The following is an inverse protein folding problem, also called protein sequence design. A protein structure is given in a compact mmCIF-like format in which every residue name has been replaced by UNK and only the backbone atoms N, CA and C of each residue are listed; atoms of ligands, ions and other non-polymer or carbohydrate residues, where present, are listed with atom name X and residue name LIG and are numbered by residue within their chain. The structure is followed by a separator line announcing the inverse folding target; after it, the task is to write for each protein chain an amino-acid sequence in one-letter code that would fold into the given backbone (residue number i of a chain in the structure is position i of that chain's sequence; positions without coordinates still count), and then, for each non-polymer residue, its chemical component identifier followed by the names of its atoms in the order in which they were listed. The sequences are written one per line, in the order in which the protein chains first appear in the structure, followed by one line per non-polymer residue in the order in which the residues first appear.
data_IF_011222098651
#
_entry.id   IF_011222098651
#
_cell.length_a   1.000
_cell.length_b   1.000
_cell.length_c   1.000
_cell.angle_alpha   90.00
_cell.angle_beta   90.00
_cell.angle_gamma   90.00
#
_symmetry.space_group_name_H-M   'P 1'
#
loop_
_entity.id
_entity.type
_entity.pdbx_description
1 polymer ?
#
# COMPACT_ATOMS: atom_id res chain seq x y z
N UNK A 1 5.45 -0.81 -15.74
CA UNK A 1 6.64 -0.39 -16.33
C UNK A 1 7.30 -1.37 -16.14
N UNK A 2 7.27 -2.78 -16.43
CA UNK A 2 7.72 -4.14 -16.26
C UNK A 2 9.28 -3.70 -16.35
N UNK A 3 9.36 -3.13 -17.58
CA UNK A 3 10.75 -3.36 -18.00
C UNK A 3 11.69 -2.60 -17.06
N UNK A 4 11.65 -1.65 -16.36
CA UNK A 4 11.91 -0.27 -15.35
C UNK A 4 12.45 -1.42 -14.14
N UNK A 5 10.94 -2.17 -13.64
CA UNK A 5 11.24 -2.97 -12.52
C UNK A 5 12.44 -4.08 -12.85
N UNK A 6 12.24 -5.00 -14.17
CA UNK A 6 13.72 -5.74 -14.47
C UNK A 6 15.11 -5.07 -14.35
N UNK A 7 15.18 -3.81 -14.76
CA UNK A 7 16.26 -3.62 -14.74
C UNK A 7 16.59 -2.79 -13.24
N UNK A 8 15.70 -2.82 -12.45
CA UNK A 8 16.38 -2.15 -10.73
C UNK A 8 16.08 -3.38 -10.38
N UNK A 9 15.83 -4.73 -10.79
CA UNK A 9 16.02 -6.23 -10.28
C UNK A 9 17.46 -6.67 -10.49
N UNK A 10 17.53 -6.80 -12.00
CA UNK A 10 18.73 -7.00 -12.44
C UNK A 10 20.14 -6.40 -11.39
N UNK A 11 20.04 -5.12 -11.23
CA UNK A 11 20.68 -3.85 -10.54
C UNK A 11 20.80 -4.91 -9.29
N UNK A 12 19.78 -4.73 -8.09
CA UNK A 12 20.24 -5.46 -7.09
C UNK A 12 20.30 -6.81 -7.16
N UNK A 13 20.43 -7.52 -7.81
CA UNK A 13 21.22 -8.89 -8.14
C UNK A 13 19.93 -10.07 -7.60
N UNK A 14 18.61 -9.79 -8.44
CA UNK A 14 17.70 -10.41 -8.46
C UNK A 14 17.94 -11.77 -9.49
N UNK A 15 17.35 -13.00 -9.11
CA UNK A 15 17.55 -14.15 -9.96
C UNK A 15 16.98 -13.76 -11.31
N UNK A 16 18.44 -14.11 -12.29
CA UNK A 16 17.95 -13.89 -13.65
C UNK A 16 16.25 -14.71 -14.47
N UNK A 17 16.06 -16.15 -13.69
CA UNK A 17 15.70 -16.87 -14.04
C UNK A 17 14.18 -16.03 -13.64
N UNK A 18 13.74 -15.05 -13.15
CA UNK A 18 12.36 -14.28 -13.08
C UNK A 18 11.89 -14.00 -14.00
N UNK A 19 11.02 -14.13 -14.48
CA UNK A 19 10.44 -13.57 -15.78
C UNK A 19 9.13 -12.05 -15.22
N UNK A 20 10.12 -11.48 -15.74
CA UNK A 20 8.83 -10.13 -15.19
C UNK A 20 7.89 -10.03 -16.24
N UNK A 21 7.60 -11.29 -17.29
CA UNK A 21 6.69 -10.84 -18.34
C UNK A 21 5.43 -11.48 -17.75
N UNK A 22 5.98 -12.98 -17.32
CA UNK A 22 4.95 -13.63 -16.81
C UNK A 22 4.47 -13.40 -15.44
N UNK A 23 3.27 -13.28 -15.51
CA UNK A 23 2.42 -13.26 -14.81
C UNK A 23 2.37 -14.00 -13.33
N UNK A 24 2.68 -15.07 -13.57
CA UNK A 24 2.90 -16.02 -12.45
C UNK A 24 4.01 -15.35 -11.16
N UNK A 25 5.10 -14.60 -12.01
CA UNK A 25 5.56 -13.71 -10.86
C UNK A 25 5.81 -12.55 -10.77
N UNK A 26 4.81 -11.93 -11.57
CA UNK A 26 4.60 -10.10 -11.63
C UNK A 26 3.74 -9.74 -12.51
N UNK A 27 2.07 -9.76 -11.62
CA UNK A 27 0.98 -9.12 -12.44
C UNK A 27 1.07 -7.79 -12.10
N UNK A 28 1.24 -6.97 -12.95
CA UNK A 28 0.29 -5.25 -12.73
C UNK A 28 -0.85 -4.86 -13.60
N UNK A 29 -1.85 -4.58 -12.65
CA UNK A 29 -2.55 -4.15 -13.04
C UNK A 29 -2.83 -2.42 -13.12
N UNK A 30 -3.31 -2.21 -14.12
CA UNK A 30 -3.26 -0.11 -14.15
C UNK A 30 -4.75 0.02 -13.45
N UNK A 31 -4.95 1.10 -12.89
CA UNK A 31 -5.83 1.67 -11.93
C UNK A 31 -6.99 1.97 -12.69
N UNK A 32 -6.82 1.96 -14.21
CA UNK A 32 -8.03 2.40 -15.24
C UNK A 32 -8.59 1.62 -15.10
N UNK A 33 -8.37 0.13 -15.34
CA UNK A 33 -8.94 -1.47 -15.63
C UNK A 33 -9.69 -1.42 -14.29
N UNK A 34 -9.88 -1.11 -12.85
CA UNK A 34 -9.88 -1.62 -11.36
C UNK A 34 -10.37 -0.05 -10.51
N UNK A 35 -11.15 0.82 -11.28
CA UNK A 35 -11.86 1.46 -10.29
C UNK A 35 -12.57 1.33 -8.92
N UNK A 36 -12.82 2.36 -7.75
CA UNK A 36 -13.75 1.95 -6.41
C UNK A 36 -12.89 0.41 -5.57
N UNK A 37 -14.26 0.21 -5.05
CA UNK A 37 -14.12 -1.29 -4.62
C UNK A 37 -13.49 -2.72 -5.12
N UNK A 38 -13.37 -2.37 -6.27
CA UNK A 38 -13.16 -3.22 -7.40
C UNK A 38 -12.09 -4.24 -7.27
N UNK A 39 -11.31 -3.30 -6.82
CA UNK A 39 -10.19 -3.74 -6.98
C UNK A 39 -9.67 -4.40 -5.26
N UNK A 40 -9.94 -3.85 -4.56
CA UNK A 40 -10.11 -4.48 -2.96
C UNK A 40 -10.91 -6.18 -3.10
N UNK A 41 -12.13 -5.78 -3.76
CA UNK A 41 -12.68 -7.45 -4.02
C UNK A 41 -11.91 -8.44 -4.73
N UNK A 42 -11.57 -7.68 -6.20
CA UNK A 42 -10.28 -8.77 -6.80
C UNK A 42 -9.18 -9.60 -6.30
N UNK A 43 -8.60 -8.61 -4.86
CA UNK A 43 -7.47 -8.47 -4.47
C UNK A 43 -7.64 -9.51 -3.35
N UNK A 44 -8.86 -9.45 -2.68
CA UNK A 44 -9.90 -10.79 -1.72
C UNK A 44 -9.68 -11.78 -2.19
N UNK A 45 -10.20 -12.22 -3.64
CA UNK A 45 -10.57 -13.28 -5.03
C UNK A 45 -8.88 -13.87 -4.58
N UNK A 46 -8.14 -12.74 -5.15
CA UNK A 46 -6.85 -13.42 -4.88
C UNK A 46 -6.49 -14.40 -4.13
N UNK A 47 -6.74 -13.59 -2.69
CA UNK A 47 -6.03 -14.25 -1.52
C UNK A 47 -6.68 -15.44 -0.91
N UNK A 48 -8.07 -15.52 -1.50
CA UNK A 48 -8.76 -16.78 -1.10
C UNK A 48 -8.77 -17.68 -1.92
N UNK A 49 -8.03 -17.13 -3.56
CA UNK A 49 -7.89 -18.42 -4.33
C UNK A 49 -6.10 -19.31 -4.06
N UNK A 50 -5.76 -18.09 -3.22
CA UNK A 50 -4.67 -18.22 -2.67
C UNK A 50 -4.51 -19.05 -1.46
N UNK A 51 -5.37 -19.44 -0.65
CA UNK A 51 -5.82 -20.08 0.14
C UNK A 51 -5.87 -21.38 0.12
N UNK A 52 -6.77 -21.86 -1.35
CA UNK A 52 -7.42 -23.17 -1.47
C UNK A 52 -5.97 -23.94 -2.40
N UNK A 53 -5.12 -23.38 -2.66
CA UNK A 53 -4.16 -23.54 -3.94
C UNK A 53 -2.89 -24.23 -2.60
N UNK A 54 -2.74 -25.37 -2.10
CA UNK A 54 -2.00 -26.66 -1.71
C UNK A 54 -0.81 -26.48 -2.15
N UNK A 55 -0.51 -26.32 -3.63
CA UNK A 55 0.97 -25.76 -4.16
C UNK A 55 1.22 -24.97 -3.85
N UNK A 56 0.49 -23.38 -3.21
CA UNK A 56 1.12 -22.66 -2.91
C UNK A 56 1.70 -22.29 -1.14
N UNK A 57 1.89 -23.76 -0.54
CA UNK A 57 1.98 -24.66 0.80
C UNK A 57 3.50 -24.47 0.55
N UNK A 58 4.28 -24.15 1.73
CA UNK A 58 5.17 -24.20 1.44
C UNK A 58 6.13 -24.48 3.15
N UNK A 59 6.77 -25.99 3.25
CA UNK A 59 7.01 -26.57 4.25
C UNK A 59 8.60 -25.62 5.14
N UNK A 60 8.16 -25.08 6.15
CA UNK A 60 9.13 -24.22 6.58
C UNK A 60 9.57 -25.31 7.78
N UNK A 61 11.43 -24.82 7.82
CA UNK A 61 12.43 -25.61 8.76
C UNK A 61 11.74 -25.61 10.19
N UNK A 62 10.96 -24.56 10.99
CA UNK A 62 10.33 -24.57 12.06
C UNK A 62 9.00 -25.58 12.42
N UNK A 63 9.26 -26.56 13.59
CA UNK A 63 8.63 -27.23 13.96
C UNK A 63 7.29 -26.70 14.83
N UNK A 64 5.83 -27.08 14.58
CA UNK A 64 5.18 -27.08 15.88
C UNK A 64 4.71 -27.90 17.10
N UNK A 65 4.84 -26.85 17.77
CA UNK A 65 5.25 -27.39 19.51
C UNK A 65 4.65 -28.29 19.69
N UNK A 66 3.20 -28.52 19.42
CA UNK A 66 2.49 -29.93 20.10
C UNK A 66 3.01 -31.00 18.92
N UNK A 67 2.69 -30.58 17.70
CA UNK A 67 2.60 -31.77 16.82
C UNK A 67 3.88 -32.46 16.52
N UNK A 68 4.78 -31.80 16.98
CA UNK A 68 6.32 -31.93 16.05
C UNK A 68 6.48 -32.10 14.64
N UNK A 69 5.55 -32.23 13.92
CA UNK A 69 5.54 -31.57 12.75
C UNK A 69 6.74 -30.47 11.42
N UNK A 70 6.82 -30.33 10.63
CA UNK A 70 7.19 -29.01 10.44
C UNK A 70 5.94 -28.17 9.40
N UNK A 71 6.26 -26.72 10.22
CA UNK A 71 4.90 -25.89 10.46
C UNK A 71 4.72 -25.69 8.52
N UNK A 72 3.75 -25.26 7.92
CA UNK A 72 3.63 -25.11 6.39
C UNK A 72 3.04 -23.95 6.65
N UNK A 73 3.29 -22.96 5.54
CA UNK A 73 2.86 -21.82 5.59
C UNK A 73 2.81 -21.25 4.06
N UNK A 74 2.10 -20.88 4.00
CA UNK A 74 1.78 -20.26 2.51
C UNK A 74 2.67 -19.29 2.21
N UNK A 75 3.76 -19.64 0.81
CA UNK A 75 4.86 -18.94 0.04
C UNK A 75 4.77 -17.40 0.18
N UNK A 76 5.20 -16.42 0.89
CA UNK A 76 5.10 -15.19 0.97
C UNK A 76 5.00 -14.21 -0.71
N UNK A 77 3.67 -13.65 -0.52
CA UNK A 77 4.01 -12.58 -2.02
C UNK A 77 3.52 -11.17 -1.56
N UNK A 78 3.26 -9.91 -2.17
CA UNK A 78 3.72 -8.65 -2.08
C UNK A 78 2.74 -8.25 -3.08
N UNK A 79 2.08 -7.42 -2.31
CA UNK A 79 1.03 -6.21 -3.00
C UNK A 79 1.32 -5.10 -3.05
N UNK A 80 1.57 -4.50 -4.15
CA UNK A 80 2.08 -3.16 -4.00
C UNK A 80 1.27 -2.18 -4.87
N UNK A 81 0.69 -0.92 -4.22
CA UNK A 81 -0.31 -0.29 -4.14
C UNK A 81 0.31 1.26 -4.29
N UNK A 82 0.39 1.92 -5.46
CA UNK A 82 1.24 3.14 -5.41
C UNK A 82 -0.51 3.84 -5.90
N UNK A 83 -0.96 4.99 -5.44
CA UNK A 83 -0.96 5.14 -3.66
C UNK A 83 -2.54 4.99 -3.10
N UNK A 84 -2.11 4.46 -1.44
CA UNK A 84 -3.72 4.72 -1.25
C UNK A 84 -4.47 6.04 -1.42
N UNK A 85 -3.25 6.80 -1.07
CA UNK A 85 -3.86 8.59 -1.32
C UNK A 85 -3.94 9.30 -2.92
N UNK A 86 -4.00 8.22 -3.57
CA UNK A 86 -5.16 8.44 -5.01
C UNK A 86 -6.23 7.74 -4.99
N UNK A 87 -6.19 6.37 -4.58
CA UNK A 87 -7.12 5.91 -4.35
C UNK A 87 -8.37 6.43 -3.81
N UNK A 88 -9.88 6.04 -4.85
CA UNK A 88 -10.84 6.63 -4.47
C UNK A 88 -12.16 5.30 -5.03
N UNK A 89 -12.67 5.90 -3.53
CA UNK A 89 -14.15 4.52 -3.37
C UNK A 89 -15.06 5.32 -3.93
N UNK A 90 -15.84 3.77 -4.63
CA UNK A 90 -17.32 4.25 -5.07
C UNK A 90 -18.25 5.17 -4.97
N UNK A 91 -18.16 4.89 -3.49
CA UNK A 91 -18.88 6.14 -2.95
C UNK A 91 -18.66 7.35 -3.12
N UNK A 92 -17.23 7.80 -3.13
CA UNK A 92 -16.98 8.86 -3.71
C UNK A 92 -16.90 9.39 -4.97
N UNK A 93 -16.58 8.25 -6.00
CA UNK A 93 -16.71 8.46 -7.35
C UNK A 93 -18.01 8.49 -8.01
N UNK A 94 -19.04 8.24 -7.31
CA UNK A 94 -20.64 8.63 -7.25
C UNK A 94 -21.08 9.95 -7.31
N UNK A 95 -20.19 10.11 -5.81
CA UNK A 95 -20.31 12.06 -5.64
C UNK A 95 -20.42 12.78 -6.34
N UNK A 96 -19.05 12.66 -6.73
CA UNK A 96 -17.84 13.34 -8.16
C UNK A 96 -19.03 13.55 -9.67
N UNK A 97 -19.57 11.77 -9.84
CA UNK A 97 -20.30 12.45 -11.08
C UNK A 97 -21.31 13.29 -11.08
N UNK A 98 -22.11 13.12 -10.00
CA UNK A 98 -23.15 13.72 -9.57
C UNK A 98 -22.81 14.96 -9.69
N UNK A 99 -21.77 15.72 -9.82
CA UNK A 99 -21.55 17.00 -10.16
C UNK A 99 -22.00 17.89 -8.19
N UNK A 100 -22.15 17.04 -7.37
CA UNK A 100 -22.73 17.11 -6.26
C UNK A 100 -22.15 18.05 -5.22
N UNK A 101 -20.21 18.90 -5.93
CA UNK A 101 -18.62 18.97 -5.12
C UNK A 101 -19.19 20.37 -4.58
N UNK A 102 -20.42 20.82 -3.68
CA UNK A 102 -20.68 21.88 -3.08
C UNK A 102 -19.59 22.04 -1.45
N UNK A 103 -19.23 23.11 -1.22
CA UNK A 103 -18.25 23.69 -0.14
C UNK A 103 -18.52 22.65 1.26
N UNK A 104 -19.98 22.21 1.41
CA UNK A 104 -20.60 21.91 2.60
C UNK A 104 -20.13 20.00 2.97
N UNK A 105 -20.42 20.20 1.07
CA UNK A 105 -20.46 18.53 0.64
C UNK A 105 -19.26 17.83 0.58
N UNK A 106 -18.07 18.56 0.41
CA UNK A 106 -16.80 18.45 0.21
C UNK A 106 -15.95 17.71 1.94
N UNK A 107 -16.49 18.05 2.89
CA UNK A 107 -15.96 17.64 4.54
C UNK A 107 -16.54 16.31 4.56
N UNK A 108 -17.74 16.10 4.13
CA UNK A 108 -18.24 15.16 4.46
C UNK A 108 -17.48 13.82 3.27
N UNK A 109 -17.66 14.01 2.37
CA UNK A 109 -16.80 13.22 0.80
C UNK A 109 -15.47 12.75 1.29
N UNK A 110 -14.56 13.57 2.02
CA UNK A 110 -13.58 12.51 3.00
C UNK A 110 -13.78 12.21 3.67
N UNK A 111 -14.58 12.43 4.79
CA UNK A 111 -15.04 11.20 5.80
C UNK A 111 -15.56 10.23 5.67
N UNK A 112 -16.35 10.38 4.51
CA UNK A 112 -17.34 9.35 3.82
C UNK A 112 -15.88 8.17 3.25
N UNK A 113 -15.00 8.89 2.44
CA UNK A 113 -13.89 7.74 2.04
C UNK A 113 -12.94 7.53 3.05
N UNK A 114 -12.85 8.10 4.17
CA UNK A 114 -11.94 7.53 5.15
C UNK A 114 -12.53 6.58 6.00
N UNK A 115 -14.08 6.59 6.10
CA UNK A 115 -14.53 5.48 6.91
C UNK A 115 -14.56 3.86 6.05
N UNK A 116 -14.75 4.43 4.61
CA UNK A 116 -14.47 2.90 3.50
C UNK A 116 -13.64 2.62 3.45
N UNK A 117 -12.33 3.01 3.39
CA UNK A 117 -11.34 2.63 3.33
C UNK A 117 -10.62 2.32 4.73
N UNK A 118 -11.07 2.56 6.13
CA UNK A 118 -10.78 1.90 6.94
C UNK A 118 -11.59 0.26 7.06
N UNK A 119 -12.96 0.37 6.47
CA UNK A 119 -13.61 -0.82 6.39
C UNK A 119 -13.07 -2.23 5.21
N UNK A 120 -12.93 -1.65 4.53
CA UNK A 120 -11.85 -2.39 3.58
C UNK A 120 -10.49 -2.77 4.17
N UNK A 121 -9.73 -1.54 4.61
CA UNK A 121 -8.29 -2.26 5.63
C UNK A 121 -8.61 -3.29 6.84
N UNK A 122 -9.85 -2.98 7.39
CA UNK A 122 -10.23 -4.25 7.88
C UNK A 122 -10.81 -5.49 7.61
N UNK A 123 -11.44 -5.60 6.73
CA UNK A 123 -11.58 -6.80 6.11
C UNK A 123 -10.74 -7.12 5.03
N UNK A 124 -9.46 -6.87 5.01
CA UNK A 124 -8.35 -7.47 4.67
C UNK A 124 -7.21 -8.01 5.77
N UNK A 125 -7.27 -7.62 6.59
CA UNK A 125 -6.36 -7.60 7.94
C UNK A 125 -6.16 -9.33 7.90
N UNK A 126 -7.19 -10.28 7.98
CA UNK A 126 -7.25 -11.53 8.68
C UNK A 126 -6.86 -12.39 7.22
N UNK A 127 -7.35 -11.70 6.22
CA UNK A 127 -7.16 -12.81 4.88
C UNK A 127 -5.66 -11.93 4.23
N UNK A 128 -4.84 -11.42 4.46
CA UNK A 128 -3.67 -11.33 4.34
C UNK A 128 -2.32 -12.01 5.47
N UNK A 129 -3.09 -11.93 6.84
CA UNK A 129 -2.62 -12.98 7.69
C UNK A 129 -2.56 -14.57 7.19
N UNK A 130 -3.71 -14.80 6.90
CA UNK A 130 -4.22 -16.47 6.58
C UNK A 130 -3.15 -16.89 5.03
N UNK A 131 -2.93 -15.75 4.09
CA UNK A 131 -2.51 -16.23 2.74
C UNK A 131 -1.66 -15.71 2.98
N UNK A 132 -0.49 -15.15 3.71
CA UNK A 132 1.12 -14.94 3.63
C UNK A 132 1.34 -13.86 2.48
N UNK A 133 0.24 -12.71 2.60
CA UNK A 133 -0.25 -12.01 1.55
C UNK A 133 0.70 -10.71 2.62
N UNK A 134 1.56 -9.97 1.55
CA UNK A 134 2.33 -8.45 2.35
C UNK A 134 1.95 -7.62 1.31
N UNK A 135 0.94 -6.70 2.25
CA UNK A 135 0.48 -5.63 1.29
C UNK A 135 1.24 -4.13 1.54
N UNK A 136 2.03 -3.50 0.55
CA UNK A 136 2.65 -2.53 0.95
C UNK A 136 2.13 -1.35 0.09
N UNK A 137 1.89 -0.15 0.72
CA UNK A 137 1.27 1.08 -0.23
C UNK A 137 1.75 2.28 0.05
N UNK A 138 1.95 3.16 -0.61
CA UNK A 138 2.52 4.48 -0.33
C UNK A 138 1.48 5.51 -0.11
N UNK A 139 1.82 6.42 0.96
CA UNK A 139 0.66 7.63 1.12
C UNK A 139 1.84 8.58 0.80
N UNK A 140 1.55 9.94 0.51
CA UNK A 140 1.37 11.38 0.35
C UNK A 140 1.64 11.56 1.29
N UNK A 141 2.38 12.59 2.11
CA UNK A 141 2.16 13.08 3.23
C UNK A 141 1.80 14.95 2.35
N UNK A 142 1.67 16.01 3.40
CA UNK A 142 1.29 16.78 3.42
C UNK A 142 1.15 17.77 4.66
N UNK A 143 1.15 19.03 4.36
CA UNK A 143 0.65 20.11 5.67
C UNK A 143 -0.46 19.70 5.89
N UNK A 144 -0.89 20.16 6.91
CA UNK A 144 -2.73 20.67 7.39
C UNK A 144 -2.28 22.06 7.82
N UNK A 145 -3.65 22.22 7.20
CA UNK A 145 -3.62 24.20 7.35
C UNK A 145 -4.56 23.87 8.50
N UNK A 146 -3.68 24.79 9.40
CA UNK A 146 -4.72 24.88 10.95
C UNK A 146 -5.17 26.58 11.19
N UNK A 147 -6.74 26.64 10.83
CA UNK A 147 -7.43 27.71 10.61
C UNK A 147 -7.54 28.36 12.31
N UNK A 148 -7.49 27.15 13.14
CA UNK A 148 -8.20 27.69 14.41
C UNK A 148 -6.97 27.70 15.75
N UNK A 149 -5.37 27.58 15.51
CA UNK A 149 -4.30 28.13 15.59
C UNK A 149 -3.97 27.27 16.85
N UNK A 150 -4.83 26.36 17.25
CA UNK A 150 -4.61 25.33 18.17
C UNK A 150 -3.24 24.01 17.64
N UNK A 151 -2.07 23.77 18.71
CA UNK A 151 -1.66 22.82 17.98
C UNK A 151 -1.97 21.34 17.89
N UNK A 152 -2.26 21.39 16.17
CA UNK A 152 -2.38 19.71 15.69
C UNK A 152 -1.79 18.46 16.01
N UNK A 153 -2.60 17.86 16.69
CA UNK A 153 -1.84 16.12 16.83
C UNK A 153 -1.23 15.76 15.71
N UNK A 154 -0.06 15.10 15.99
CA UNK A 154 0.62 14.27 14.88
C UNK A 154 -0.24 13.05 14.58
N UNK A 155 -0.47 13.02 13.19
CA UNK A 155 -0.92 12.15 12.34
C UNK A 155 -0.54 10.61 12.95
N UNK A 156 0.87 10.50 13.02
CA UNK A 156 1.47 9.63 13.51
C UNK A 156 2.66 9.75 14.52
N UNK A 157 2.89 9.31 15.34
CA UNK A 157 3.95 10.02 16.26
C UNK A 157 5.30 10.24 16.15
N UNK A 158 5.70 9.44 14.54
CA UNK A 158 6.94 9.77 14.49
C UNK A 158 6.82 10.92 13.32
N UNK A 159 5.65 11.62 12.90
CA UNK A 159 5.53 12.37 12.13
C UNK A 159 5.67 14.10 12.26
N UNK A 160 5.84 14.76 11.99
CA UNK A 160 5.93 16.38 12.34
C UNK A 160 4.70 16.52 12.89
N UNK A 161 4.89 17.25 13.43
CA UNK A 161 3.71 18.68 13.72
C UNK A 161 2.82 19.54 12.61
N UNK A 162 2.01 19.25 12.08
CA UNK A 162 1.08 19.93 11.07
C UNK A 162 1.44 19.03 9.55
N UNK A 163 2.20 17.62 10.19
CA UNK A 163 1.72 17.05 8.87
C UNK A 163 0.70 16.09 8.80
N UNK A 164 0.31 15.41 7.93
CA UNK A 164 -0.75 14.06 7.51
C UNK A 164 -0.58 13.40 6.40
N UNK A 165 -0.93 12.54 6.66
CA UNK A 165 -1.02 11.26 5.32
C UNK A 165 -2.19 12.13 4.80
N UNK A 166 -1.93 11.94 3.29
CA UNK A 166 -3.14 12.43 2.69
C UNK A 166 -4.04 11.09 1.93
N UNK A 167 -5.51 11.24 2.26
CA UNK A 167 -6.49 10.26 1.42
C UNK A 167 -6.20 9.22 2.04
N UNK A 168 -5.85 8.96 3.15
CA UNK A 168 -5.58 8.11 4.18
C UNK A 168 -6.66 8.28 5.84
N UNK A 169 -7.16 7.03 6.35
CA UNK A 169 -7.93 7.30 7.66
C UNK A 169 -6.94 7.28 8.51
N UNK A 170 -7.86 8.02 9.91
CA UNK A 170 -7.11 8.52 10.74
C UNK A 170 -6.14 7.31 11.76
N UNK A 171 -7.14 6.18 11.64
CA UNK A 171 -6.61 4.95 12.21
C UNK A 171 -5.75 3.55 11.37
N UNK A 172 -5.28 4.14 10.12
CA UNK A 172 -3.98 3.25 9.63
C UNK A 172 -2.91 2.89 9.80
N UNK A 173 -2.54 3.69 10.98
CA UNK A 173 -1.58 3.61 11.92
C UNK A 173 -1.92 1.68 12.90
N UNK A 174 -2.87 1.60 12.77
CA UNK A 174 -3.21 0.82 13.77
C UNK A 174 -3.11 -0.76 12.99
N UNK A 175 -3.26 -0.45 11.86
CA UNK A 175 -3.16 -1.87 10.44
C UNK A 175 -1.65 -1.81 10.28
N UNK A 176 -1.13 -0.88 10.40
CA UNK A 176 0.05 -1.01 9.60
C UNK A 176 1.68 -1.83 10.69
N UNK A 177 2.17 -2.18 10.22
CA UNK A 177 3.18 -3.03 10.54
C UNK A 177 4.35 -2.76 10.71
N UNK A 178 4.87 -1.99 9.77
CA UNK A 178 6.18 -1.33 9.26
C UNK A 178 5.48 0.07 8.37
N UNK A 179 6.18 0.97 8.79
CA UNK A 179 6.02 2.63 7.99
C UNK A 179 7.42 2.76 8.03
N UNK A 180 7.82 3.55 6.98
CA UNK A 180 9.15 4.44 6.68
C UNK A 180 8.35 5.41 5.78
N UNK A 181 9.32 6.44 6.45
CA UNK A 181 9.38 7.68 5.99
C UNK A 181 10.18 8.52 4.76
N UNK A 182 9.93 8.67 3.93
CA UNK A 182 10.80 9.00 2.87
C UNK A 182 11.30 10.80 2.78
N UNK A 183 12.26 11.23 2.95
CA UNK A 183 12.70 12.32 2.82
C UNK A 183 13.28 12.62 1.91
N UNK A 184 13.17 13.85 1.13
CA UNK A 184 14.12 14.57 0.11
C UNK A 184 14.90 14.97 0.64
N UNK A 185 16.36 14.65 1.25
CA UNK A 185 17.63 15.29 0.95
C UNK A 185 17.85 16.43 -0.11
N UNK A 186 19.12 16.84 0.94
CA UNK A 186 19.86 17.69 -0.48
C UNK A 186 20.40 16.60 -1.40
N UNK A 187 20.51 17.18 -2.68
CA UNK A 187 21.28 16.55 -3.48
C UNK A 187 23.03 15.73 -3.16
N UNK A 188 22.64 14.60 -3.40
CA UNK A 188 23.89 14.30 -3.44
C UNK A 188 25.00 15.07 -4.09
N UNK A 189 25.85 15.74 -4.28
CA UNK A 189 26.94 16.49 -4.51
C UNK A 189 28.59 15.80 -5.03
N UNK A 190 28.78 15.68 -6.13
CA UNK A 190 30.56 15.15 -6.37
C UNK A 190 30.96 15.79 -5.21
N UNK A 191 32.37 14.83 -4.95
CA UNK A 191 33.49 15.34 -3.98
C UNK A 191 34.23 16.44 -4.36
N UNK A 192 34.20 17.21 -5.71
CA UNK A 192 34.39 18.39 -6.53
C UNK A 192 33.60 19.60 -6.44
N UNK A 193 32.19 19.04 -6.04
CA UNK A 193 31.20 20.39 -5.59
C UNK A 193 31.02 20.79 -7.54
N UNK A 194 31.18 20.19 -8.22
CA UNK A 194 30.86 20.11 -9.93
C UNK A 194 29.52 19.86 -10.31
N UNK A 195 28.75 19.54 -9.73
CA UNK A 195 27.17 19.28 -9.73
C UNK A 195 26.55 18.39 -8.53
N UNK A 196 25.59 17.73 -8.77
CA UNK A 196 24.23 16.39 -8.30
C UNK A 196 24.92 15.82 -8.81
N UNK A 197 25.52 14.36 -8.49
CA UNK A 197 25.87 13.21 -8.36
C UNK A 197 24.98 12.52 -9.58
N UNK A 198 23.24 12.77 -9.23
CA UNK A 198 22.16 12.16 -10.41
C UNK A 198 21.73 13.51 -10.69
N UNK A 199 21.05 13.55 -12.13
CA UNK A 199 20.09 14.74 -12.30
C UNK A 199 18.57 14.45 -11.73
#
# INVERSE_FOLDING_TARGET
NRLRFKRLAEKIGFPSEVDFYDDKWFSMTKAENMKGNKWFEAFKDYMADKEKDKKALLTTPFKEPQAGTNFKWWYPSITLMDSISGFTTESVEALMEKGETGDSERNTLFMKDGIAKTQLLMELKDSLTRSGQYFATVAHVGSTVNMDGKPERKHLTYMRQGEKMKGVPNKFDFYTTVCYEIFASSPLVSADKKGPLYP
#
